data_IF_302796118609
#
_entry.id   IF_302796118609
#
_cell.length_a   1.000
_cell.length_b   1.000
_cell.length_c   1.000
_cell.angle_alpha   90.00
_cell.angle_beta   90.00
_cell.angle_gamma   90.00
#
_symmetry.space_group_name_H-M   'P 1'
#
loop_
_entity.id
_entity.type
_entity.pdbx_description
1 polymer ?
#
# COMPACT_ATOMS: atom_id res chain seq x y z
N UNK A 1 -0.84 43.63 4.24
CA UNK A 1 -1.13 42.97 3.18
C UNK A 1 -2.92 42.08 3.50
N UNK A 2 -3.35 42.03 2.09
CA UNK A 2 -4.97 42.02 2.71
C UNK A 2 -5.20 40.38 2.71
N UNK A 3 -5.88 40.42 3.85
CA UNK A 3 -6.36 39.08 4.01
C UNK A 3 -6.71 37.77 3.07
N UNK A 4 -7.12 38.25 2.27
CA UNK A 4 -7.90 37.52 0.90
C UNK A 4 -6.30 37.11 0.16
N UNK A 5 -5.37 37.37 0.00
CA UNK A 5 -4.36 37.66 -0.72
C UNK A 5 -3.40 36.80 0.40
N UNK A 6 -3.08 36.83 1.78
CA UNK A 6 -2.31 36.09 2.19
C UNK A 6 -2.83 34.63 2.33
N UNK A 7 -4.56 34.46 2.12
CA UNK A 7 -5.07 33.24 2.29
C UNK A 7 -5.13 32.20 0.73
N UNK A 8 -5.01 33.49 -0.45
CA UNK A 8 -4.67 32.47 -1.69
C UNK A 8 -3.17 32.17 -1.49
N UNK A 9 -2.26 32.91 -1.05
CA UNK A 9 -0.93 32.35 -0.91
C UNK A 9 -0.87 30.92 -0.18
N UNK A 10 -1.60 31.01 0.63
CA UNK A 10 -1.31 29.42 2.25
C UNK A 10 -1.90 28.33 1.19
N UNK A 11 -3.18 28.56 0.24
CA UNK A 11 -3.48 27.43 -0.58
C UNK A 11 -2.36 26.96 -1.77
N UNK A 12 -2.03 28.44 -2.36
CA UNK A 12 -0.61 27.72 -3.33
C UNK A 12 0.45 27.12 -2.91
N UNK A 13 0.41 27.38 -1.33
CA UNK A 13 1.89 26.53 -0.42
C UNK A 13 1.20 25.70 -0.11
N UNK A 14 0.12 25.32 0.31
CA UNK A 14 -0.37 23.84 0.24
C UNK A 14 -0.54 23.02 -0.92
N UNK A 15 -0.59 23.66 -2.03
CA UNK A 15 -0.91 22.47 -3.15
C UNK A 15 0.23 22.44 -3.96
N UNK A 16 1.34 23.25 -3.59
CA UNK A 16 2.94 23.34 -3.95
C UNK A 16 3.50 21.66 -3.19
N UNK A 17 3.57 21.90 -1.51
CA UNK A 17 3.72 21.05 -0.65
C UNK A 17 3.02 19.73 -1.13
N UNK A 18 2.01 19.52 -1.58
CA UNK A 18 0.69 18.52 -1.97
C UNK A 18 1.59 17.53 -3.13
N UNK A 19 1.89 18.53 -3.91
CA UNK A 19 2.42 17.88 -5.35
C UNK A 19 4.06 17.45 -4.93
N UNK A 20 4.36 18.34 -4.01
CA UNK A 20 6.18 17.91 -3.97
C UNK A 20 5.84 16.62 -2.98
N UNK A 21 5.34 16.31 -1.89
CA UNK A 21 5.31 15.39 -0.76
C UNK A 21 4.35 14.26 -1.04
N UNK A 22 3.92 14.04 -2.32
CA UNK A 22 3.02 13.29 -2.90
C UNK A 22 3.85 11.83 -2.95
N UNK A 23 3.31 10.66 -2.23
CA UNK A 23 4.28 9.54 -2.31
C UNK A 23 4.64 8.92 -3.69
N UNK A 24 5.72 8.20 -3.65
CA UNK A 24 5.91 7.35 -4.90
C UNK A 24 6.03 6.02 -5.15
N UNK A 25 5.78 5.27 -6.09
CA UNK A 25 5.62 4.19 -6.63
C UNK A 25 5.82 3.10 -5.43
N UNK A 26 7.50 2.97 -5.27
CA UNK A 26 7.93 2.39 -4.53
C UNK A 26 7.64 2.31 -2.95
N UNK A 27 7.02 3.27 -2.64
CA UNK A 27 6.53 3.91 -1.30
C UNK A 27 5.32 3.05 -0.92
N UNK A 28 4.55 2.90 -2.19
CA UNK A 28 3.22 2.43 -2.22
C UNK A 28 3.43 1.01 -1.83
N UNK A 29 3.99 0.93 -2.55
CA UNK A 29 4.66 -1.01 -3.14
C UNK A 29 5.34 -1.38 -1.60
N UNK A 30 6.14 -1.27 -1.13
CA UNK A 30 6.30 -1.13 0.26
C UNK A 30 5.32 -0.99 1.62
N UNK A 31 4.74 -0.07 1.06
CA UNK A 31 3.60 -0.21 2.34
C UNK A 31 2.13 -1.16 2.37
N UNK A 32 2.20 -1.86 1.11
CA UNK A 32 1.41 -3.12 0.46
C UNK A 32 1.90 -4.29 1.11
N UNK A 33 3.32 -4.21 0.84
CA UNK A 33 4.21 -5.70 1.26
C UNK A 33 4.21 -5.37 2.80
N UNK A 34 4.73 -4.69 3.37
CA UNK A 34 4.74 -4.70 4.71
C UNK A 34 3.27 -5.11 5.68
N UNK A 35 1.79 -4.32 4.76
CA UNK A 35 0.84 -4.68 5.33
C UNK A 35 0.88 -6.46 5.41
N UNK A 36 0.96 -6.93 3.78
CA UNK A 36 0.66 -8.09 2.91
C UNK A 36 1.88 -9.22 4.39
N UNK A 37 2.88 -8.77 4.49
CA UNK A 37 3.51 -10.02 5.63
C UNK A 37 2.73 -9.46 6.86
N UNK A 38 2.27 -8.82 7.54
CA UNK A 38 1.63 -8.52 8.64
C UNK A 38 0.48 -9.16 9.14
N UNK A 39 0.16 -9.14 7.79
CA UNK A 39 -1.37 -9.90 7.61
C UNK A 39 -1.00 -11.80 7.62
N UNK A 40 -0.40 -11.79 6.98
CA UNK A 40 0.19 -13.27 7.01
C UNK A 40 0.97 -13.75 8.14
N UNK A 41 1.31 -13.43 9.25
CA UNK A 41 1.79 -13.49 10.64
C UNK A 41 1.48 -13.36 11.00
N UNK A 42 0.36 -12.63 11.39
CA UNK A 42 -0.86 -12.37 12.29
C UNK A 42 -2.08 -13.82 11.82
N UNK A 43 -2.02 -14.60 10.99
CA UNK A 43 -2.66 -15.72 10.57
C UNK A 43 -2.08 -17.16 11.49
N UNK A 44 -0.70 -16.69 11.76
CA UNK A 44 -0.10 -17.72 12.01
C UNK A 44 0.00 -18.08 13.92
N UNK A 45 0.68 -19.06 14.34
CA UNK A 45 0.55 -19.59 15.48
C UNK A 45 1.63 -19.14 15.84
N UNK A 46 2.20 -19.26 17.12
CA UNK A 46 3.59 -18.48 17.55
C UNK A 46 4.38 -19.53 17.07
N UNK A 47 4.68 -20.89 17.07
CA UNK A 47 5.49 -21.85 16.21
C UNK A 47 5.71 -21.35 15.18
N UNK A 48 4.88 -21.06 13.96
CA UNK A 48 4.81 -21.23 12.62
C UNK A 48 5.30 -19.67 12.15
N UNK A 49 5.30 -18.63 13.13
CA UNK A 49 6.07 -17.45 12.73
C UNK A 49 7.08 -17.40 12.73
N UNK A 50 8.05 -18.32 13.61
CA UNK A 50 9.27 -17.92 13.75
C UNK A 50 9.61 -18.67 11.91
N UNK A 51 9.02 -19.89 11.67
CA UNK A 51 9.08 -20.77 10.52
C UNK A 51 9.07 -19.75 9.50
N UNK A 52 7.79 -18.82 9.25
CA UNK A 52 7.29 -18.25 8.68
C UNK A 52 8.74 -16.98 8.48
N UNK A 53 9.18 -16.35 9.14
CA UNK A 53 10.33 -15.47 9.21
C UNK A 53 11.29 -15.90 8.30
N UNK A 54 11.84 -17.46 8.83
CA UNK A 54 12.68 -17.76 7.72
C UNK A 54 12.38 -18.08 6.42
N UNK A 55 11.29 -18.73 6.39
CA UNK A 55 10.68 -18.62 4.80
C UNK A 55 11.01 -17.53 4.19
N UNK A 56 10.18 -16.40 4.53
CA UNK A 56 10.34 -15.47 4.31
C UNK A 56 11.52 -14.81 3.75
N UNK A 57 13.13 -15.11 4.47
CA UNK A 57 14.22 -14.46 4.44
C UNK A 57 15.13 -15.11 3.46
N UNK A 58 14.69 -16.08 3.20
CA UNK A 58 15.26 -17.58 2.13
C UNK A 58 14.78 -17.13 0.88
N UNK A 59 13.28 -17.10 0.60
CA UNK A 59 12.41 -17.48 -0.81
C UNK A 59 11.69 -16.43 -1.06
N UNK A 60 10.68 -16.32 0.16
CA UNK A 60 9.56 -15.03 0.47
C UNK A 60 10.20 -13.79 -0.13
N UNK A 61 10.66 -13.55 0.28
CA UNK A 61 10.99 -11.46 -0.09
C UNK A 61 10.76 -11.35 -1.31
N UNK A 62 11.73 -12.38 -2.39
CA UNK A 62 11.54 -11.95 -3.83
C UNK A 62 10.32 -12.45 -4.47
N UNK A 63 9.56 -13.51 -4.40
CA UNK A 63 8.43 -13.64 -4.42
C UNK A 63 7.15 -12.64 -4.25
N UNK A 64 7.17 -12.13 -3.09
CA UNK A 64 5.89 -11.17 -2.45
C UNK A 64 6.35 -9.90 -3.36
N UNK A 65 7.90 -8.95 -2.97
CA UNK A 65 8.64 -8.19 -3.91
C UNK A 65 8.10 -8.30 -5.69
N UNK A 66 8.24 -9.67 -6.51
CA UNK A 66 7.69 -9.41 -7.38
C UNK A 66 5.98 -9.15 -7.44
N UNK A 67 5.43 -10.31 -6.18
CA UNK A 67 3.98 -9.79 -6.58
C UNK A 67 3.28 -9.01 -6.21
N UNK A 68 4.19 -7.52 -5.56
CA UNK A 68 3.64 -6.82 -4.96
C UNK A 68 3.78 -5.73 -7.07
N UNK A 69 5.09 -5.62 -6.93
CA UNK A 69 5.59 -4.74 -8.28
C UNK A 69 4.68 -5.08 -9.55
N UNK A 70 4.39 -6.55 -9.50
CA UNK A 70 3.53 -6.77 -10.69
C UNK A 70 1.57 -6.34 -10.95
N UNK A 71 1.56 -6.78 -9.46
CA UNK A 71 0.10 -6.44 -9.09
C UNK A 71 -0.54 -5.55 -8.68
N UNK A 72 0.88 -4.17 -7.91
CA UNK A 72 0.28 -3.21 -7.43
C UNK A 72 0.25 -2.24 -8.76
N UNK A 73 -1.03 -1.66 -8.59
CA UNK A 73 -1.22 -0.60 -9.37
C UNK A 73 -1.09 0.98 -8.58
N UNK A 74 -0.10 2.08 -9.16
CA UNK A 74 -0.52 3.15 -8.49
C UNK A 74 -0.31 4.42 -9.31
N UNK A 75 -1.66 5.17 -9.18
CA UNK A 75 -2.37 6.48 -10.25
C UNK A 75 -1.76 7.41 -9.12
N UNK A 76 -1.43 8.05 -9.84
CA UNK A 76 -0.71 9.55 -9.88
C UNK A 76 -1.83 10.36 -10.00
N UNK A 77 -2.31 11.48 -9.34
CA UNK A 77 -3.04 12.70 -9.62
C UNK A 77 -2.43 13.90 -8.74
N UNK A 78 -0.68 13.78 -9.16
CA UNK A 78 -0.41 14.93 -8.94
C UNK A 78 -0.40 15.35 -7.13
N UNK A 79 -1.46 16.00 -6.58
CA UNK A 79 -2.09 16.19 -5.06
C UNK A 79 -1.60 14.62 -4.63
N UNK A 80 -2.45 13.83 -4.67
CA UNK A 80 -2.66 12.62 -4.28
C UNK A 80 -2.17 11.31 -5.08
N UNK A 81 -2.28 10.38 -4.98
CA UNK A 81 -2.40 9.09 -5.59
C UNK A 81 -3.30 8.08 -4.83
N UNK A 82 -3.82 7.25 -5.63
CA UNK A 82 -4.38 5.96 -5.55
C UNK A 82 -3.55 4.90 -5.64
N UNK A 83 -3.72 3.73 -5.13
CA UNK A 83 -3.60 2.54 -4.45
C UNK A 83 -4.26 1.46 -5.30
N UNK A 84 -3.83 0.56 -6.29
CA UNK A 84 -4.64 -0.31 -6.47
C UNK A 84 -4.08 -1.52 -6.67
N UNK A 85 -4.86 -2.73 -6.08
CA UNK A 85 -4.46 -4.18 -6.29
C UNK A 85 -5.12 -4.61 -7.67
N UNK A 86 -4.25 -5.70 -8.31
CA UNK A 86 -5.24 -6.15 -9.71
C UNK A 86 -5.56 -7.93 -8.91
N UNK A 87 -6.53 -8.23 -8.78
CA UNK A 87 -7.00 -9.51 -8.38
C UNK A 87 -7.87 -9.74 -9.28
N UNK A 88 -8.06 -11.45 -9.79
CA UNK A 88 -8.94 -11.78 -10.67
C UNK A 88 -9.31 -10.73 -11.78
N UNK A 89 -8.44 -10.25 -12.43
CA UNK A 89 -9.09 -9.29 -13.23
C UNK A 89 -9.43 -8.38 -13.02
N UNK A 90 -9.42 -7.88 -11.45
CA UNK A 90 -10.39 -6.64 -11.69
C UNK A 90 -9.24 -6.04 -10.47
N UNK A 91 -9.82 -4.39 -10.94
CA UNK A 91 -8.68 -3.35 -9.78
C UNK A 91 -9.60 -2.67 -9.04
N UNK A 92 -8.82 -2.86 -7.79
CA UNK A 92 -9.68 -2.88 -6.65
C UNK A 92 -8.91 -1.74 -6.08
N UNK A 93 -9.52 -0.91 -5.44
CA UNK A 93 -8.89 0.42 -4.89
C UNK A 93 -8.53 -0.14 -3.20
N UNK A 94 -7.48 0.21 -2.55
CA UNK A 94 -7.23 -0.35 -1.80
C UNK A 94 -6.54 0.45 -1.16
N UNK A 95 -5.96 1.65 -1.22
CA UNK A 95 -5.34 2.88 -0.49
C UNK A 95 -5.54 3.71 -1.63
N UNK A 96 -5.16 5.23 -0.47
CA UNK A 96 -4.77 6.63 -0.66
C UNK A 96 -3.47 6.81 -0.48
N UNK A 97 -2.38 8.04 -1.27
CA UNK A 97 -1.43 8.54 -1.13
C UNK A 97 -1.37 10.23 -1.00
N UNK A 98 -1.04 10.81 0.11
CA UNK A 98 -0.90 12.09 0.62
C UNK A 98 0.26 12.89 1.12
N UNK A 99 1.12 13.78 1.23
CA UNK A 99 1.56 14.26 2.01
C UNK A 99 2.50 13.35 2.60
N UNK A 100 3.30 12.39 1.68
CA UNK A 100 4.00 11.86 2.49
C UNK A 100 3.97 10.09 3.28
N UNK A 101 2.78 10.23 3.29
CA UNK A 101 1.47 9.30 3.71
C UNK A 101 0.99 8.99 2.87
N UNK A 102 0.75 7.21 3.47
CA UNK A 102 -0.08 6.11 2.59
C UNK A 102 -0.83 5.48 3.36
N UNK A 103 -2.52 5.78 3.61
CA UNK A 103 -3.55 5.28 4.53
C UNK A 103 -4.32 4.03 3.70
N UNK A 104 -4.29 2.67 3.59
CA UNK A 104 -4.50 1.89 3.62
C UNK A 104 -6.16 1.07 3.73
N UNK A 105 -7.28 0.81 2.79
CA UNK A 105 -8.45 0.90 3.22
C UNK A 105 -8.45 -0.80 4.10
N UNK A 106 -9.26 -0.81 4.90
CA UNK A 106 -9.58 -2.19 5.40
C UNK A 106 -9.79 -3.08 4.39
N UNK A 107 -9.95 -3.13 3.40
CA UNK A 107 -10.32 -3.57 2.38
C UNK A 107 -9.34 -4.52 1.75
N UNK A 108 -8.06 -3.89 2.09
CA UNK A 108 -6.70 -4.70 2.20
C UNK A 108 -6.91 -6.36 3.10
N UNK A 109 -7.52 -6.24 4.33
CA UNK A 109 -7.80 -6.95 4.91
C UNK A 109 -8.44 -8.41 4.67
N UNK A 110 -9.80 -7.71 4.02
CA UNK A 110 -10.78 -9.10 2.82
C UNK A 110 -9.62 -9.57 2.32
N UNK A 111 -9.71 -8.62 1.09
CA UNK A 111 -8.39 -9.22 0.11
C UNK A 111 -7.73 -10.16 0.43
N UNK A 112 -6.63 -10.22 1.62
CA UNK A 112 -5.76 -10.99 2.48
C UNK A 112 -5.85 -12.36 2.57
N UNK A 113 -7.28 -12.19 3.41
CA UNK A 113 -8.26 -13.31 3.81
C UNK A 113 -8.61 -14.17 2.68
N UNK A 114 -8.94 -13.84 1.34
CA UNK A 114 -9.49 -14.47 0.24
C UNK A 114 -8.34 -15.00 -0.09
N UNK A 115 -6.87 -14.62 0.05
CA UNK A 115 -5.59 -15.01 -0.69
C UNK A 115 -5.98 -16.39 0.02
N UNK A 116 -5.32 -15.32 1.08
CA UNK A 116 -4.54 -17.16 2.00
C UNK A 116 -5.99 -18.46 2.09
N UNK A 117 -7.02 -18.23 2.40
CA UNK A 117 -8.00 -19.19 1.82
C UNK A 117 -8.26 -20.20 0.79
N UNK A 118 -7.52 -19.28 -0.64
CA UNK A 118 -7.63 -19.67 -1.70
C UNK A 118 -6.18 -20.66 -1.63
N UNK A 119 -5.48 -20.48 -1.36
CA UNK A 119 -4.20 -20.86 -0.70
C UNK A 119 -4.01 -22.19 -0.02
N UNK A 120 -5.33 -22.02 1.24
CA UNK A 120 -5.41 -23.59 2.15
C UNK A 120 -6.54 -24.80 1.60
N UNK A 121 -7.10 -24.28 0.84
CA UNK A 121 -8.30 -25.26 0.26
C UNK A 121 -8.03 -25.99 -0.78
N UNK A 122 -6.52 -25.48 -1.45
CA UNK A 122 -6.16 -26.45 -2.74
C UNK A 122 -4.99 -27.10 -1.88
#
# INVERSE_FOLDING_TARGET
MNKKRIFALVIIFIVIAAIWTNPKKEQHELVVKEKAEYLLKNQLGKKEQSLFDIGMQLFGNNAVEDFVSKNVLVENFYLFSLTKIKWQGKENPIGVGAFGKIWLSPKIDEKATEIIDAIKNN
#
